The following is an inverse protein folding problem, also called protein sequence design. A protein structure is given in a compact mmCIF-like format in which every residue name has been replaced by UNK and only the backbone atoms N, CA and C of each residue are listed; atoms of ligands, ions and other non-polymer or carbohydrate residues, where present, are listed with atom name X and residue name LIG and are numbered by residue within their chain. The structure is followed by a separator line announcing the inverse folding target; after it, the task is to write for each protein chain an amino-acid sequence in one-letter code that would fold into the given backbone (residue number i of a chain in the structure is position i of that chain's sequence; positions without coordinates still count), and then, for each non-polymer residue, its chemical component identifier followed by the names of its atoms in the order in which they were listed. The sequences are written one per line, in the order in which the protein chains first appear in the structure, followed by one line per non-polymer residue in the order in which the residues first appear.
data_IF_970114975773
#
_entry.id   IF_970114975773
#
_cell.length_a   1.000
_cell.length_b   1.000
_cell.length_c   1.000
_cell.angle_alpha   90.00
_cell.angle_beta   90.00
_cell.angle_gamma   90.00
#
_symmetry.space_group_name_H-M   'P 1'
#
loop_
_entity.id
_entity.type
_entity.pdbx_description
1 polymer ?
#
# COMPACT_ATOMS: atom_id res chain seq x y z
N UNK A 1 -24.62 -55.30 26.29
CA UNK A 1 -23.10 -55.78 26.11
C UNK A 1 -22.51 -55.40 27.57
N UNK A 2 -23.03 -56.25 28.86
CA UNK A 2 -22.10 -56.89 29.53
C UNK A 2 -20.85 -56.42 30.63
N UNK A 3 -20.96 -55.97 31.39
CA UNK A 3 -20.97 -56.67 32.77
C UNK A 3 -19.26 -56.47 32.90
N UNK A 4 -18.98 -55.90 34.51
CA UNK A 4 -18.74 -56.54 35.56
C UNK A 4 -16.95 -57.36 35.57
N UNK A 5 -16.09 -57.18 36.58
CA UNK A 5 -16.18 -57.37 38.22
C UNK A 5 -14.45 -57.59 38.09
N UNK A 6 -14.35 -57.41 39.51
CA UNK A 6 -14.38 -57.39 40.88
C UNK A 6 -13.48 -56.70 41.77
N UNK A 7 -13.53 -55.92 43.04
CA UNK A 7 -12.97 -56.49 44.23
C UNK A 7 -12.12 -57.78 44.66
N UNK A 8 -11.37 -57.30 45.95
CA UNK A 8 -11.03 -58.33 46.78
C UNK A 8 -9.43 -57.61 47.23
N UNK A 9 -9.23 -56.35 48.57
CA UNK A 9 -9.15 -56.62 49.36
C UNK A 9 -7.60 -57.89 50.65
N UNK A 10 -7.53 -56.45 51.19
CA UNK A 10 -6.23 -56.91 52.29
C UNK A 10 -4.84 -56.49 51.78
N UNK A 11 -4.35 -55.72 52.67
CA UNK A 11 -3.87 -55.78 54.35
C UNK A 11 -3.22 -54.39 54.98
N UNK A 12 -3.64 -54.30 56.13
CA UNK A 12 -2.74 -53.35 56.96
C UNK A 12 -1.50 -53.77 57.39
N UNK A 13 -0.30 -53.00 57.18
CA UNK A 13 0.58 -52.71 58.15
C UNK A 13 1.51 -51.62 58.20
N UNK A 14 1.53 -51.16 59.21
CA UNK A 14 2.26 -50.10 60.05
C UNK A 14 3.64 -50.29 59.69
N UNK A 15 4.81 -49.23 59.26
CA UNK A 15 6.00 -49.34 60.04
C UNK A 15 6.50 -48.28 59.75
N UNK A 16 7.15 -47.11 60.97
CA UNK A 16 7.20 -46.13 60.71
C UNK A 16 8.74 -45.27 60.32
N UNK A 17 8.69 -44.51 59.68
CA UNK A 17 10.23 -43.59 59.47
C UNK A 17 11.06 -43.60 58.75
N UNK A 18 11.48 -42.84 57.74
CA UNK A 18 12.86 -42.55 57.18
C UNK A 18 12.29 -41.39 56.73
N UNK A 19 13.20 -40.12 58.01
CA UNK A 19 13.78 -39.11 57.56
C UNK A 19 14.31 -38.68 56.28
N UNK A 20 13.40 -38.49 55.36
CA UNK A 20 14.08 -37.94 53.82
C UNK A 20 14.17 -36.32 54.38
N UNK A 21 15.97 -35.92 54.26
CA UNK A 21 15.96 -34.49 54.61
C UNK A 21 15.41 -33.79 53.27
N UNK A 22 15.41 -32.34 53.58
CA UNK A 22 14.74 -31.32 52.69
C UNK A 22 15.47 -31.04 51.00
N UNK A 23 14.77 -31.24 49.83
CA UNK A 23 15.33 -31.08 49.07
C UNK A 23 15.29 -29.09 48.53
N UNK A 24 16.87 -29.32 48.65
CA UNK A 24 16.90 -27.90 48.23
C UNK A 24 16.59 -27.72 47.02
N UNK A 25 15.66 -27.23 45.97
CA UNK A 25 15.17 -26.72 45.12
C UNK A 25 16.33 -25.59 44.76
N UNK A 26 17.00 -25.64 43.83
CA UNK A 26 18.57 -24.63 42.81
C UNK A 26 17.33 -23.71 43.62
N UNK A 27 18.27 -22.34 43.12
CA UNK A 27 17.33 -20.76 43.11
C UNK A 27 17.06 -20.66 41.66
N UNK A 28 15.76 -20.17 41.72
CA UNK A 28 15.68 -20.05 39.97
C UNK A 28 16.23 -19.46 39.11
N UNK A 29 16.99 -20.13 37.93
CA UNK A 29 17.82 -19.31 37.18
C UNK A 29 16.76 -18.15 36.30
N UNK A 30 17.90 -17.59 36.51
CA UNK A 30 17.47 -15.95 36.33
C UNK A 30 16.77 -15.69 34.61
N UNK A 31 15.30 -15.02 34.60
CA UNK A 31 14.61 -14.63 33.54
C UNK A 31 15.85 -13.97 32.35
N UNK A 32 15.47 -14.72 30.96
CA UNK A 32 16.15 -13.96 30.12
C UNK A 32 16.11 -12.99 30.04
N UNK A 33 17.33 -11.86 30.44
CA UNK A 33 17.57 -10.48 30.45
C UNK A 33 17.25 -10.28 28.87
N UNK A 34 15.88 -9.29 28.81
CA UNK A 34 15.39 -8.41 27.99
C UNK A 34 15.80 -7.39 27.88
N UNK A 35 17.40 -7.37 27.29
CA UNK A 35 18.24 -6.16 27.06
C UNK A 35 17.52 -5.53 25.83
N UNK A 36 16.75 -4.01 25.07
CA UNK A 36 16.30 -3.65 24.67
C UNK A 36 17.28 -3.45 23.20
N UNK A 37 17.31 -4.65 22.05
CA UNK A 37 18.43 -4.21 21.04
C UNK A 37 18.64 -2.92 20.53
N UNK A 38 19.81 -2.46 21.25
CA UNK A 38 19.89 -1.69 20.55
C UNK A 38 20.60 -1.09 19.27
N UNK A 39 20.01 -0.80 18.22
CA UNK A 39 20.48 -1.01 16.85
C UNK A 39 21.99 -0.54 16.30
N UNK A 40 22.76 -1.14 16.14
CA UNK A 40 24.44 -0.31 15.58
C UNK A 40 23.78 0.94 15.02
N UNK A 41 25.33 1.72 15.27
CA UNK A 41 25.71 3.30 14.41
C UNK A 41 24.99 2.74 12.56
N UNK A 42 26.02 1.63 12.80
CA UNK A 42 25.71 1.67 10.67
C UNK A 42 24.04 0.87 10.36
N UNK A 43 23.52 0.51 11.54
CA UNK A 43 22.33 -0.09 11.25
C UNK A 43 21.24 1.03 10.94
N UNK A 44 21.73 2.21 12.06
CA UNK A 44 20.92 3.28 12.51
C UNK A 44 20.92 4.04 10.86
N UNK A 45 22.03 4.46 10.50
CA UNK A 45 22.48 5.37 9.60
C UNK A 45 22.13 4.78 7.93
N UNK A 46 22.10 3.48 8.20
CA UNK A 46 21.64 2.75 6.56
C UNK A 46 19.77 3.20 6.51
N UNK A 47 19.30 3.03 7.67
CA UNK A 47 18.02 3.11 8.13
C UNK A 47 17.72 4.45 7.56
N UNK A 48 18.20 5.70 8.09
CA UNK A 48 18.12 7.00 8.11
C UNK A 48 18.12 7.39 6.40
N UNK A 49 19.30 6.43 5.53
CA UNK A 49 19.49 6.75 4.28
C UNK A 49 18.42 6.45 3.41
N UNK A 50 17.75 4.94 3.93
CA UNK A 50 16.73 4.52 3.45
C UNK A 50 15.34 5.15 3.45
N UNK A 51 14.87 5.72 4.98
CA UNK A 51 13.90 6.62 4.99
C UNK A 51 13.98 8.11 4.22
N UNK A 52 15.45 8.41 4.26
CA UNK A 52 14.91 9.53 3.02
C UNK A 52 14.99 9.55 1.68
N UNK A 53 15.79 8.32 1.22
CA UNK A 53 15.59 7.86 -0.15
C UNK A 53 14.19 7.43 -0.56
N UNK A 54 13.46 7.01 0.28
CA UNK A 54 11.81 6.40 0.36
C UNK A 54 10.69 7.79 0.36
N UNK A 55 11.42 8.82 1.15
CA UNK A 55 10.54 10.51 1.27
C UNK A 55 10.83 10.84 0.16
N UNK A 56 11.97 10.82 -0.18
CA UNK A 56 12.60 11.65 -1.62
C UNK A 56 11.89 10.78 -3.15
N UNK A 57 11.76 9.92 -2.87
CA UNK A 57 10.65 8.77 -4.24
C UNK A 57 9.34 9.20 -3.93
N UNK A 58 8.39 9.39 -2.69
CA UNK A 58 7.53 9.37 -2.76
C UNK A 58 7.22 11.06 -3.01
N UNK A 59 8.01 11.97 -2.63
CA UNK A 59 8.09 13.54 -3.22
C UNK A 59 7.84 13.32 -4.64
N UNK A 60 9.23 13.04 -5.42
CA UNK A 60 9.00 12.66 -6.77
C UNK A 60 7.83 12.13 -7.70
N UNK A 61 7.55 11.19 -7.16
CA UNK A 61 6.40 9.97 -7.38
C UNK A 61 4.82 11.40 -7.45
N UNK A 62 5.23 12.12 -6.19
CA UNK A 62 4.26 12.93 -6.31
C UNK A 62 3.94 14.05 -7.26
N UNK A 63 5.38 14.43 -7.59
CA UNK A 63 5.30 15.64 -8.10
C UNK A 63 4.93 15.19 -9.91
N UNK A 64 5.76 14.17 -10.37
CA UNK A 64 5.50 13.34 -11.36
C UNK A 64 3.94 13.48 -11.64
N UNK A 65 3.09 12.65 -10.74
CA UNK A 65 1.80 12.48 -10.96
C UNK A 65 0.87 14.47 -10.72
N UNK A 66 1.63 14.62 -9.88
CA UNK A 66 1.08 16.52 -10.65
C UNK A 66 1.16 17.05 -12.13
N UNK A 67 2.27 16.47 -12.49
CA UNK A 67 2.49 16.67 -13.80
C UNK A 67 1.79 15.67 -14.89
N UNK A 68 0.82 14.93 -14.69
CA UNK A 68 0.06 14.17 -15.64
C UNK A 68 -1.03 15.00 -15.72
N UNK A 69 -1.30 15.33 -16.58
CA UNK A 69 -2.53 15.78 -17.50
C UNK A 69 -3.82 14.21 -17.22
N UNK A 70 -3.96 13.80 -16.14
CA UNK A 70 -5.11 12.79 -16.02
C UNK A 70 -6.37 13.49 -15.41
N UNK A 71 -7.17 12.81 -15.08
CA UNK A 71 -8.59 12.69 -14.56
C UNK A 71 -7.93 14.00 -13.15
N UNK A 72 -7.08 13.57 -12.44
CA UNK A 72 -7.50 14.50 -11.03
C UNK A 72 -6.43 16.00 -11.54
N UNK A 73 -6.09 16.37 -12.50
CA UNK A 73 -5.17 17.16 -12.80
C UNK A 73 -6.76 18.45 -13.24
N UNK A 74 -8.15 17.96 -13.59
CA UNK A 74 -9.41 18.40 -13.91
C UNK A 74 -10.35 18.80 -12.79
N UNK A 75 -9.91 17.41 -11.72
CA UNK A 75 -11.27 17.30 -10.87
C UNK A 75 -11.15 18.68 -9.62
N UNK A 76 -12.32 18.82 -9.18
CA UNK A 76 -12.65 19.92 -8.58
C UNK A 76 -12.09 21.16 -9.09
N UNK A 77 -11.72 21.35 -10.61
CA UNK A 77 -11.41 22.71 -10.83
C UNK A 77 -12.28 23.39 -11.86
N UNK A 78 -13.40 23.66 -12.10
CA UNK A 78 -14.66 24.04 -13.09
C UNK A 78 -13.71 24.94 -14.10
N UNK A 79 -13.03 25.69 -13.50
CA UNK A 79 -12.77 26.80 -14.17
C UNK A 79 -11.51 26.23 -15.77
N UNK A 80 -10.62 25.27 -14.57
CA UNK A 80 -9.77 24.75 -15.83
C UNK A 80 -10.54 23.81 -16.57
N UNK A 81 -11.57 23.21 -16.07
CA UNK A 81 -12.05 22.15 -16.95
C UNK A 81 -12.54 23.14 -18.34
N UNK A 82 -13.27 23.94 -18.44
CA UNK A 82 -14.10 25.38 -19.42
C UNK A 82 -13.07 25.67 -20.36
N UNK A 83 -11.90 26.12 -19.19
CA UNK A 83 -10.45 26.63 -19.99
C UNK A 83 -9.91 25.53 -21.27
N UNK A 84 -9.69 24.51 -20.62
CA UNK A 84 -9.29 22.86 -21.74
C UNK A 84 -9.71 22.61 -22.54
N UNK A 85 -11.19 22.16 -21.87
CA UNK A 85 -11.86 21.66 -22.98
C UNK A 85 -13.29 21.96 -23.58
N UNK A 86 -13.64 23.46 -22.79
CA UNK A 86 -14.90 24.14 -23.40
C UNK A 86 -16.18 23.32 -22.94
N UNK A 87 -16.18 22.68 -22.00
CA UNK A 87 -17.28 21.76 -21.03
C UNK A 87 -17.19 22.49 -20.14
N UNK A 88 -18.71 22.51 -19.31
CA UNK A 88 -18.66 23.44 -17.97
C UNK A 88 -18.48 22.83 -16.67
N UNK A 89 -18.36 21.03 -16.88
CA UNK A 89 -17.83 20.62 -15.68
C UNK A 89 -17.35 19.60 -16.04
N UNK A 90 -16.49 18.68 -14.85
CA UNK A 90 -15.72 17.62 -14.79
C UNK A 90 -16.44 16.73 -15.02
N UNK A 91 -18.10 16.23 -14.33
CA UNK A 91 -18.88 15.42 -14.48
C UNK A 91 -19.28 15.14 -15.94
N UNK A 92 -19.57 16.54 -16.50
CA UNK A 92 -19.64 16.66 -17.80
C UNK A 92 -19.05 15.67 -18.81
N UNK A 93 -17.44 15.84 -18.95
CA UNK A 93 -16.32 15.30 -19.50
C UNK A 93 -16.17 13.72 -19.04
N UNK A 94 -16.87 13.40 -17.67
CA UNK A 94 -16.47 12.18 -17.60
C UNK A 94 -17.58 11.36 -17.93
N UNK A 95 -18.55 12.46 -17.92
CA UNK A 95 -20.27 11.39 -18.89
C UNK A 95 -19.84 11.12 -20.45
N UNK A 96 -18.92 12.42 -20.78
CA UNK A 96 -18.50 12.35 -22.40
C UNK A 96 -17.67 11.06 -22.52
N UNK A 97 -16.70 11.00 -21.74
CA UNK A 97 -15.76 9.92 -21.96
C UNK A 97 -16.61 8.17 -21.95
N UNK A 98 -17.35 8.05 -20.88
CA UNK A 98 -17.81 6.57 -20.97
C UNK A 98 -18.83 6.50 -21.57
N UNK A 99 -19.71 7.76 -22.40
CA UNK A 99 -20.19 7.44 -23.48
C UNK A 99 -19.31 7.10 -25.12
N UNK A 100 -17.95 7.82 -24.89
CA UNK A 100 -16.88 7.74 -26.15
C UNK A 100 -15.86 6.37 -25.87
N UNK A 101 -15.82 6.10 -24.81
CA UNK A 101 -14.84 5.02 -24.65
C UNK A 101 -15.21 3.60 -25.27
N UNK A 102 -16.03 2.80 -25.45
CA UNK A 102 -16.60 1.96 -25.86
C UNK A 102 -16.45 1.82 -27.54
N UNK A 103 -16.34 3.29 -28.25
CA UNK A 103 -16.02 3.25 -29.70
C UNK A 103 -14.72 3.29 -29.66
N UNK A 104 -13.29 3.95 -28.46
CA UNK A 104 -11.84 4.41 -28.66
C UNK A 104 -11.54 3.15 -28.96
N UNK A 105 -10.86 3.09 -30.22
CA UNK A 105 -9.73 1.91 -30.38
C UNK A 105 -8.68 2.10 -29.86
N UNK A 106 -8.28 1.01 -28.95
CA UNK A 106 -7.28 1.12 -27.85
C UNK A 106 -5.90 1.18 -28.94
N UNK A 107 -5.89 2.06 -29.95
CA UNK A 107 -4.07 2.07 -30.42
C UNK A 107 -3.37 2.74 -30.53
N UNK A 108 -3.02 3.37 -28.94
CA UNK A 108 -2.08 4.16 -27.88
C UNK A 108 -2.49 2.92 -27.00
N UNK A 109 -0.83 2.48 -26.62
CA UNK A 109 -0.45 2.33 -25.72
C UNK A 109 0.17 2.84 -24.60
N UNK A 110 0.28 4.07 -24.95
CA UNK A 110 0.88 5.12 -24.22
C UNK A 110 0.18 6.25 -23.33
N UNK A 111 -0.94 6.54 -23.77
CA UNK A 111 -2.24 7.63 -23.43
C UNK A 111 -3.50 6.46 -22.83
N UNK A 112 -4.20 7.08 -21.67
CA UNK A 112 -5.59 6.24 -21.39
C UNK A 112 -6.83 6.91 -22.42
N UNK A 113 -7.40 6.69 -22.29
CA UNK A 113 -8.98 6.79 -22.98
C UNK A 113 -9.83 8.49 -22.43
N UNK A 114 -9.44 8.55 -21.14
CA UNK A 114 -9.46 10.21 -20.38
C UNK A 114 -8.30 11.18 -21.54
N UNK A 115 -6.89 10.46 -21.10
CA UNK A 115 -5.92 11.52 -21.73
C UNK A 115 -6.22 11.67 -23.69
N UNK A 116 -6.92 10.58 -24.19
CA UNK A 116 -6.85 10.69 -26.04
C UNK A 116 -8.82 11.85 -26.01
N UNK A 117 -8.90 11.50 -25.21
CA UNK A 117 -10.55 12.61 -25.65
C UNK A 117 -10.13 13.79 -24.58
N UNK A 118 -8.91 14.17 -23.58
CA UNK A 118 -8.51 15.33 -23.14
C UNK A 118 -7.85 16.39 -23.86
N UNK A 119 -6.74 15.60 -24.54
CA UNK A 119 -6.03 15.85 -25.68
C UNK A 119 -6.82 16.33 -26.90
N UNK A 120 -7.75 15.37 -27.66
CA UNK A 120 -8.65 15.68 -28.68
C UNK A 120 -9.51 17.29 -28.27
N UNK A 121 -10.38 17.46 -27.46
CA UNK A 121 -10.55 18.29 -26.86
C UNK A 121 -9.84 19.65 -26.69
N UNK A 122 -8.72 20.09 -26.08
CA UNK A 122 -7.90 20.76 -25.38
C UNK A 122 -7.50 21.10 -27.23
N UNK A 123 -7.34 20.28 -28.15
CA UNK A 123 -6.14 20.57 -29.59
C UNK A 123 -7.55 21.48 -30.25
N UNK A 124 -9.09 20.80 -30.17
CA UNK A 124 -9.95 21.43 -30.46
C UNK A 124 -10.35 22.96 -30.14
N UNK A 125 -10.18 22.98 -29.17
CA UNK A 125 -10.26 24.15 -27.96
C UNK A 125 -9.65 25.39 -28.42
N UNK A 126 -8.11 25.02 -28.26
CA UNK A 126 -6.95 25.74 -28.14
C UNK A 126 -6.26 26.00 -28.98
N UNK A 127 -6.47 25.18 -30.30
CA UNK A 127 -6.07 25.45 -31.76
C UNK A 127 -4.58 24.88 -31.60
N UNK A 128 -3.85 24.02 -30.96
CA UNK A 128 -2.29 24.17 -30.50
C UNK A 128 -1.93 23.41 -31.59
N UNK A 129 -0.50 23.36 -32.43
CA UNK A 129 0.08 22.96 -32.94
C UNK A 129 0.37 21.22 -32.40
N UNK A 130 0.73 20.50 -33.51
CA UNK A 130 0.51 19.21 -32.51
C UNK A 130 2.08 18.57 -31.73
N UNK A 131 2.59 19.44 -32.19
CA UNK A 131 4.27 19.43 -31.66
C UNK A 131 4.10 19.83 -30.22
N UNK A 132 3.62 20.94 -29.86
CA UNK A 132 3.31 21.08 -28.70
C UNK A 132 2.52 20.62 -27.46
N UNK A 133 1.70 20.05 -28.14
CA UNK A 133 0.37 18.88 -27.67
C UNK A 133 1.43 17.77 -27.16
N UNK A 134 2.28 17.07 -27.87
CA UNK A 134 3.07 16.05 -28.25
C UNK A 134 4.00 16.34 -26.68
N UNK A 135 4.70 17.42 -26.81
CA UNK A 135 5.69 17.62 -25.66
C UNK A 135 5.18 17.60 -24.73
N UNK A 136 3.70 18.68 -24.41
CA UNK A 136 3.01 18.42 -22.79
C UNK A 136 2.77 17.16 -22.12
N UNK A 137 2.14 16.07 -23.14
CA UNK A 137 2.17 14.53 -23.00
C UNK A 137 3.14 13.76 -22.64
N UNK A 138 4.49 14.68 -23.01
CA UNK A 138 5.24 13.69 -23.25
C UNK A 138 5.46 12.58 -24.10
N UNK A 139 4.97 12.76 -25.37
CA UNK A 139 4.63 11.89 -26.57
C UNK A 139 6.01 12.28 -27.90
N UNK A 140 6.81 11.35 -27.61
CA UNK A 140 7.37 11.63 -28.99
C UNK A 140 7.35 10.94 -30.62
N UNK A 141 7.22 11.98 -31.58
CA UNK A 141 6.40 11.36 -32.67
C UNK A 141 7.65 10.39 -33.81
#
# INVERSE_FOLDING_TARGET
KTESKPVVDETVIDDPGDLIPPVETPPPEDEPDQRPMTECDFCQLRRDEINRLLEENRALKCELSQRKLDEHFLKDDHVKVKYYTGLPHFEVLMGLLARVEPYMTQRSRILSPFQMLFLTLVRLRLNLPMQHIAHIFGVER
#
